data_IF_127825016281
#
_entry.id   IF_127825016281
#
_cell.length_a   1.000
_cell.length_b   1.000
_cell.length_c   1.000
_cell.angle_alpha   90.00
_cell.angle_beta   90.00
_cell.angle_gamma   90.00
#
_symmetry.space_group_name_H-M   'P 1'
#
loop_
_entity.id
_entity.type
_entity.pdbx_description
1 polymer ?
#
# COMPACT_ATOMS: atom_id res chain seq x y z
N UNK A 1 25.74 -45.93 -25.08
CA UNK A 1 26.09 -45.02 -24.04
C UNK A 1 26.26 -43.49 -25.07
N UNK A 2 25.70 -42.71 -26.25
CA UNK A 2 26.09 -41.54 -26.67
C UNK A 2 24.68 -40.88 -26.87
N UNK A 3 23.56 -41.78 -26.89
CA UNK A 3 22.24 -41.22 -27.06
C UNK A 3 21.37 -41.31 -26.59
N UNK A 4 21.76 -41.14 -25.10
CA UNK A 4 20.86 -40.72 -24.05
C UNK A 4 20.73 -39.53 -23.30
N UNK A 5 22.30 -39.07 -23.66
CA UNK A 5 22.88 -37.62 -23.45
C UNK A 5 22.25 -36.42 -24.06
N UNK A 6 21.84 -36.80 -25.46
CA UNK A 6 20.77 -35.94 -25.94
C UNK A 6 19.82 -35.52 -25.93
N UNK A 7 19.03 -36.27 -25.22
CA UNK A 7 17.37 -36.03 -25.30
C UNK A 7 17.41 -34.90 -23.72
N UNK A 8 18.16 -35.23 -22.62
CA UNK A 8 18.45 -34.63 -21.77
C UNK A 8 18.11 -33.05 -21.81
N UNK A 9 19.45 -32.30 -23.12
CA UNK A 9 19.38 -30.84 -23.54
C UNK A 9 18.41 -30.77 -23.84
N UNK A 10 17.75 -31.38 -25.01
CA UNK A 10 16.29 -30.89 -25.47
C UNK A 10 15.11 -30.48 -24.42
N UNK A 11 15.45 -30.85 -23.25
CA UNK A 11 14.04 -30.78 -22.29
C UNK A 11 14.31 -29.66 -21.42
N UNK A 12 15.38 -28.83 -21.44
CA UNK A 12 15.74 -27.14 -21.18
C UNK A 12 15.73 -26.20 -21.48
N UNK A 13 15.16 -26.14 -22.73
CA UNK A 13 14.71 -25.08 -23.77
C UNK A 13 13.05 -24.72 -23.83
N UNK A 14 12.31 -25.29 -23.25
CA UNK A 14 11.18 -24.87 -22.86
C UNK A 14 10.16 -23.63 -21.63
N UNK A 15 11.30 -23.18 -21.54
CA UNK A 15 11.35 -21.94 -20.10
C UNK A 15 10.23 -21.07 -21.66
N UNK A 16 8.51 -21.66 -20.82
CA UNK A 16 7.95 -20.91 -21.73
C UNK A 16 7.97 -19.16 -21.13
N UNK A 17 8.38 -18.60 -21.87
CA UNK A 17 8.46 -17.10 -21.59
C UNK A 17 6.71 -17.16 -21.59
N UNK A 18 6.66 -16.79 -20.81
CA UNK A 18 4.45 -16.04 -20.50
C UNK A 18 5.57 -14.48 -20.38
N UNK A 19 5.29 -14.43 -21.63
CA UNK A 19 5.43 -13.14 -22.50
C UNK A 19 4.22 -12.44 -21.85
N UNK A 20 4.10 -11.77 -20.82
CA UNK A 20 2.62 -10.98 -19.96
C UNK A 20 2.48 -9.82 -20.92
N UNK A 21 1.51 -10.42 -22.08
CA UNK A 21 0.59 -9.39 -22.89
C UNK A 21 -0.09 -8.91 -21.96
N UNK A 22 0.33 -7.48 -21.36
CA UNK A 22 -0.51 -6.59 -20.79
C UNK A 22 -1.88 -6.54 -21.65
N UNK A 23 -2.92 -7.54 -21.55
CA UNK A 23 -4.29 -7.04 -22.35
C UNK A 23 -4.67 -5.39 -22.54
N UNK A 24 -4.96 -4.92 -23.52
CA UNK A 24 -5.61 -3.62 -23.64
C UNK A 24 -7.15 -3.92 -22.92
N UNK A 25 -7.73 -4.41 -22.56
CA UNK A 25 -9.04 -5.03 -22.18
C UNK A 25 -8.66 -4.52 -20.37
N UNK A 26 -9.28 -3.68 -20.42
CA UNK A 26 -9.93 -3.09 -18.72
C UNK A 26 -10.28 -3.97 -18.23
N UNK A 27 -9.47 -4.62 -16.76
CA UNK A 27 -10.14 -5.91 -16.33
C UNK A 27 -11.80 -5.41 -15.30
N UNK A 28 -11.96 -3.92 -15.83
CA UNK A 28 -13.24 -3.42 -15.17
C UNK A 28 -13.21 -3.15 -13.74
N UNK A 29 -12.08 -3.14 -13.16
CA UNK A 29 -11.84 -2.86 -12.04
C UNK A 29 -11.76 -1.50 -11.26
N UNK A 30 -12.63 -1.62 -10.11
CA UNK A 30 -12.32 -0.39 -9.65
C UNK A 30 -11.60 -0.28 -8.13
N UNK A 31 -10.55 0.23 -8.07
CA UNK A 31 -10.02 0.62 -6.73
C UNK A 31 -10.66 1.75 -6.21
N UNK A 32 -10.59 1.03 -4.76
CA UNK A 32 -11.17 2.64 -3.66
C UNK A 32 -9.90 2.69 -2.98
N UNK A 33 -9.38 3.81 -2.63
CA UNK A 33 -8.66 4.54 -1.71
C UNK A 33 -9.38 5.71 -0.70
N UNK A 34 -8.66 5.62 0.44
CA UNK A 34 -9.13 6.81 1.46
C UNK A 34 -8.22 7.09 1.98
N UNK A 35 -7.73 8.66 1.44
CA UNK A 35 -6.80 9.47 2.31
C UNK A 35 -7.12 10.29 3.07
N UNK A 36 -6.39 10.92 3.79
CA UNK A 36 -5.92 11.33 5.34
C UNK A 36 -6.52 11.27 6.28
N UNK A 37 -6.41 9.45 6.66
CA UNK A 37 -6.30 8.67 7.75
C UNK A 37 -5.78 9.15 8.87
N UNK A 38 -5.98 10.04 9.80
CA UNK A 38 -5.62 10.37 11.37
C UNK A 38 -6.02 10.58 12.30
N UNK A 39 -5.63 10.82 13.55
CA UNK A 39 -6.07 9.96 14.64
C UNK A 39 -7.21 11.00 15.48
N UNK A 40 -6.85 12.36 15.46
CA UNK A 40 -7.09 13.71 15.89
C UNK A 40 -8.71 14.17 15.38
N UNK A 41 -9.13 13.33 14.62
CA UNK A 41 -10.21 13.84 13.71
C UNK A 41 -11.38 12.86 12.71
N UNK A 42 -12.64 12.71 13.36
CA UNK A 42 -13.20 11.71 12.87
C UNK A 42 -13.22 10.32 12.87
N UNK A 43 -12.08 9.76 14.04
CA UNK A 43 -11.69 8.50 14.09
C UNK A 43 -13.11 7.53 13.93
N UNK A 44 -13.99 8.05 14.81
CA UNK A 44 -15.46 7.04 14.52
C UNK A 44 -15.71 6.81 13.02
N UNK A 45 -15.86 7.70 12.24
CA UNK A 45 -16.55 8.19 10.84
C UNK A 45 -15.36 7.14 10.28
N UNK A 46 -14.40 7.43 10.22
CA UNK A 46 -12.66 6.66 9.48
C UNK A 46 -12.85 5.17 9.82
N UNK A 47 -13.20 4.90 10.96
CA UNK A 47 -13.42 3.54 11.23
C UNK A 47 -14.56 2.55 10.74
N UNK A 48 -15.95 3.81 11.10
CA UNK A 48 -16.58 3.08 10.11
C UNK A 48 -16.79 3.19 8.53
N UNK A 49 -16.12 3.64 8.16
CA UNK A 49 -16.09 3.18 6.32
C UNK A 49 -15.29 2.20 6.12
N UNK A 50 -13.73 2.20 7.15
CA UNK A 50 -13.25 0.76 6.97
C UNK A 50 -14.12 -0.07 7.07
N UNK A 51 -14.60 -0.66 8.38
CA UNK A 51 -15.40 -1.92 9.17
C UNK A 51 -16.39 -1.82 7.49
N UNK A 52 -16.86 -0.92 7.24
CA UNK A 52 -18.27 -0.77 5.92
C UNK A 52 -17.76 -1.68 4.90
N UNK A 53 -16.06 -1.36 4.62
CA UNK A 53 -15.43 -2.33 3.26
C UNK A 53 -15.19 -4.00 4.34
N UNK A 54 -14.30 -4.11 4.81
CA UNK A 54 -14.41 -5.35 5.65
C UNK A 54 -15.87 -5.98 5.51
N UNK A 55 -17.01 -5.87 6.20
CA UNK A 55 -18.55 -6.10 5.82
C UNK A 55 -18.71 -5.99 4.40
N UNK A 56 -18.49 -5.64 3.41
CA UNK A 56 -18.79 -6.02 2.19
C UNK A 56 -17.74 -6.64 1.18
N UNK A 57 -16.57 -7.20 2.02
CA UNK A 57 -15.95 -8.27 1.96
C UNK A 57 -14.94 -7.48 0.22
N UNK A 58 -15.02 -6.34 0.47
CA UNK A 58 -14.22 -5.38 -1.05
C UNK A 58 -12.90 -5.03 -0.19
N UNK A 59 -12.33 -4.49 -1.20
CA UNK A 59 -10.81 -3.87 -0.61
C UNK A 59 -10.80 -2.85 -0.77
N UNK A 60 -10.14 -2.29 -0.05
CA UNK A 60 -10.06 -0.58 0.18
C UNK A 60 -8.25 -0.46 0.33
N UNK A 61 -7.57 0.74 -0.14
CA UNK A 61 -6.20 1.21 0.69
C UNK A 61 -6.51 2.58 1.15
N UNK A 62 -5.84 2.32 2.50
CA UNK A 62 -6.21 3.56 3.38
C UNK A 62 -5.06 4.45 3.65
N UNK A 63 -4.58 5.69 3.17
CA UNK A 63 -3.30 6.27 3.30
C UNK A 63 -3.05 7.11 4.48
N UNK A 64 -2.30 6.75 5.17
CA UNK A 64 -1.41 7.31 6.85
C UNK A 64 -1.30 8.48 6.64
N UNK A 65 -1.60 9.71 7.52
CA UNK A 65 -0.51 10.76 7.67
C UNK A 65 0.10 10.39 8.76
N UNK A 66 1.13 10.18 8.58
CA UNK A 66 2.17 9.82 9.62
C UNK A 66 2.29 10.12 10.81
N UNK A 67 2.53 11.08 10.75
CA UNK A 67 2.54 12.78 12.18
C UNK A 67 1.76 12.51 12.63
N UNK A 68 -0.29 12.64 11.84
CA UNK A 68 -1.31 12.55 12.94
C UNK A 68 -1.68 11.20 13.38
N UNK A 69 -1.00 10.51 13.52
CA UNK A 69 -0.96 8.94 13.93
C UNK A 69 -0.39 8.91 15.40
N UNK A 70 -1.13 8.30 16.66
CA UNK A 70 -0.01 8.05 17.61
C UNK A 70 -0.37 9.04 18.94
N UNK A 71 -1.81 9.82 18.79
CA UNK A 71 -1.84 10.60 19.64
C UNK A 71 -3.23 10.42 20.48
N UNK A 72 -3.90 9.49 19.57
CA UNK A 72 -5.35 8.78 19.63
C UNK A 72 -5.35 7.43 19.19
N UNK A 73 -4.74 6.42 20.67
CA UNK A 73 -4.65 4.98 20.39
C UNK A 73 -5.81 3.84 20.05
N UNK A 74 -6.76 5.04 19.96
CA UNK A 74 -8.24 4.59 19.20
C UNK A 74 -8.05 3.94 17.39
N UNK A 75 -7.37 4.97 16.71
CA UNK A 75 -7.14 4.41 15.53
C UNK A 75 -5.76 3.42 15.20
N UNK A 76 -4.67 3.81 15.71
CA UNK A 76 -4.13 2.98 15.92
C UNK A 76 -4.23 1.27 16.34
N UNK A 77 -5.31 1.16 17.58
CA UNK A 77 -5.30 0.23 17.95
C UNK A 77 -6.84 -0.45 16.76
N UNK A 78 -7.08 0.20 16.59
CA UNK A 78 -8.36 -0.21 15.32
C UNK A 78 -7.41 -0.88 14.45
N UNK A 79 -6.55 -0.21 13.64
CA UNK A 79 -5.74 -0.71 12.85
C UNK A 79 -4.98 -2.07 13.00
N UNK A 80 -4.15 -2.21 13.84
CA UNK A 80 -3.34 -3.49 14.61
C UNK A 80 -4.21 -4.53 14.71
N UNK A 81 -5.67 -4.60 14.87
CA UNK A 81 -6.40 -5.66 15.53
C UNK A 81 -7.28 -5.86 14.06
N UNK A 82 -7.53 -4.88 13.16
CA UNK A 82 -8.54 -5.02 12.10
C UNK A 82 -7.43 -5.52 10.74
N UNK A 83 -6.58 -4.24 10.42
CA UNK A 83 -6.14 -4.95 9.27
C UNK A 83 -4.90 -5.81 9.34
N UNK A 84 -4.06 -6.12 10.32
CA UNK A 84 -3.32 -6.91 10.18
C UNK A 84 -3.90 -8.42 10.26
N UNK A 85 -5.13 -8.88 11.15
CA UNK A 85 -5.47 -10.05 11.51
C UNK A 85 -6.63 -11.15 10.76
N UNK A 86 -7.37 -9.84 9.92
CA UNK A 86 -8.59 -10.79 9.41
C UNK A 86 -8.78 -10.28 8.28
N UNK A 87 -8.24 -8.95 7.35
CA UNK A 87 -8.20 -8.59 6.30
C UNK A 87 -7.13 -7.80 5.07
N UNK A 88 -6.70 -8.98 4.17
CA UNK A 88 -6.15 -9.19 3.42
C UNK A 88 -6.31 -8.10 1.79
N UNK A 89 -7.41 -7.43 2.47
CA UNK A 89 -8.34 -6.35 1.73
C UNK A 89 -8.09 -5.06 2.34
N UNK A 90 -7.55 -4.85 3.00
CA UNK A 90 -7.07 -3.55 3.77
C UNK A 90 -5.61 -3.22 3.43
N UNK A 91 -5.14 -2.58 2.43
CA UNK A 91 -3.89 -2.56 2.05
C UNK A 91 -3.48 -0.75 3.02
N UNK A 92 -2.18 -0.51 3.11
CA UNK A 92 -1.86 0.47 3.96
C UNK A 92 -0.87 1.33 3.21
N UNK A 93 -1.47 2.47 2.86
CA UNK A 93 -0.32 3.31 2.25
C UNK A 93 0.11 4.68 2.95
N UNK A 94 1.61 5.53 2.68
CA UNK A 94 1.79 6.33 3.09
C UNK A 94 1.42 7.46 2.89
N UNK A 95 0.94 8.34 3.05
CA UNK A 95 0.37 10.04 2.65
C UNK A 95 0.92 10.82 3.03
N UNK A 96 2.19 10.76 3.18
CA UNK A 96 3.66 11.66 4.07
C UNK A 96 3.45 11.93 5.13
N UNK A 97 4.39 12.66 5.64
CA UNK A 97 4.79 12.95 7.32
C UNK A 97 3.51 13.89 8.17
N UNK A 98 3.12 15.15 7.16
CA UNK A 98 2.23 15.95 7.73
C UNK A 98 1.34 16.87 6.76
N UNK A 99 1.57 15.57 5.30
CA UNK A 99 0.72 16.33 3.83
C UNK A 99 0.92 17.23 3.70
N UNK A 100 2.46 17.21 3.56
CA UNK A 100 3.23 17.37 2.45
C UNK A 100 3.18 17.90 0.88
N UNK A 101 2.99 19.28 0.36
CA UNK A 101 3.12 19.51 -1.23
C UNK A 101 4.46 18.91 -2.03
N UNK A 102 4.34 17.36 -2.16
CA UNK A 102 5.72 17.09 -2.45
C UNK A 102 6.68 17.33 -3.92
N UNK A 103 5.42 18.37 -4.73
CA UNK A 103 6.28 19.18 -5.56
C UNK A 103 6.71 19.87 -5.05
N UNK A 104 7.08 20.44 -3.86
CA UNK A 104 8.03 21.70 -3.91
C UNK A 104 9.18 21.13 -2.67
N UNK A 105 9.81 19.96 -2.89
CA UNK A 105 10.39 19.34 -2.15
C UNK A 105 11.87 19.14 -3.30
N UNK A 106 13.07 18.46 -3.43
CA UNK A 106 14.06 17.79 -4.35
C UNK A 106 14.00 16.18 -3.94
N UNK A 107 14.15 15.38 -4.80
CA UNK A 107 14.28 14.08 -4.91
C UNK A 107 14.41 13.37 -3.47
N UNK A 108 15.86 14.19 -2.89
CA UNK A 108 16.69 13.71 -1.53
C UNK A 108 15.43 13.99 -0.66
N UNK A 109 15.12 15.19 -0.55
CA UNK A 109 13.88 15.50 0.36
C UNK A 109 12.62 15.07 0.38
N UNK A 110 12.16 14.71 -0.89
CA UNK A 110 11.21 13.53 -0.45
C UNK A 110 11.25 12.04 -0.21
N UNK A 111 12.31 11.77 -0.89
CA UNK A 111 13.04 10.33 -0.11
C UNK A 111 13.57 10.60 1.69
N UNK A 112 13.71 11.28 2.38
CA UNK A 112 13.93 11.66 3.70
C UNK A 112 12.59 11.76 4.10
N UNK A 113 11.55 12.62 3.69
CA UNK A 113 9.96 12.33 4.06
C UNK A 113 9.54 11.33 3.88
N UNK A 114 9.55 10.31 2.87
CA UNK A 114 8.96 8.90 3.18
C UNK A 114 9.71 8.26 3.61
N UNK A 115 10.72 8.02 3.71
CA UNK A 115 11.54 7.49 4.66
C UNK A 115 11.17 7.27 5.56
N UNK A 116 11.12 8.62 7.10
CA UNK A 116 10.75 8.97 8.14
C UNK A 116 9.22 8.70 8.05
N UNK A 117 8.51 8.96 7.18
CA UNK A 117 6.66 8.73 7.61
C UNK A 117 6.57 7.03 7.83
N UNK A 118 7.30 6.35 6.86
CA UNK A 118 7.04 4.85 6.38
C UNK A 118 7.71 4.22 7.96
N UNK A 119 9.08 4.88 8.14
CA UNK A 119 9.76 4.46 9.86
C UNK A 119 8.46 4.53 10.68
N UNK A 120 7.68 5.71 10.80
CA UNK A 120 6.57 6.14 11.87
C UNK A 120 5.66 5.39 11.60
N UNK A 121 4.99 4.79 10.53
CA UNK A 121 4.08 3.84 10.52
C UNK A 121 4.56 2.40 10.45
N UNK A 122 5.43 2.08 10.56
CA UNK A 122 5.66 0.83 10.94
C UNK A 122 5.85 0.74 12.01
N UNK A 123 6.36 1.91 12.96
CA UNK A 123 6.84 1.69 14.50
C UNK A 123 5.28 1.51 15.10
N UNK A 124 4.34 2.54 14.43
CA UNK A 124 2.98 2.56 15.49
C UNK A 124 2.36 1.28 15.24
N UNK A 125 1.94 0.87 14.03
CA UNK A 125 1.00 -0.08 13.47
C UNK A 125 1.99 -1.31 13.19
N UNK A 126 2.89 -2.03 13.01
CA UNK A 126 3.38 -2.77 12.80
C UNK A 126 4.12 -3.49 11.01
N UNK A 127 3.14 -2.43 10.30
CA UNK A 127 2.85 -2.62 8.86
C UNK A 127 3.50 -1.83 8.37
N UNK A 128 4.66 -2.38 7.19
CA UNK A 128 5.21 -1.37 5.98
C UNK A 128 3.99 -1.22 4.85
N UNK A 129 3.84 -0.10 4.90
CA UNK A 129 3.13 0.71 3.63
C UNK A 129 3.99 0.14 1.99
N UNK A 130 3.27 -0.44 1.27
CA UNK A 130 3.57 -0.96 0.01
C UNK A 130 3.32 0.11 -0.95
N UNK A 131 2.67 1.15 -1.05
CA UNK A 131 2.29 2.21 -1.84
C UNK A 131 2.00 3.49 -1.46
N UNK A 132 2.45 4.55 -1.79
CA UNK A 132 2.48 6.11 -1.75
C UNK A 132 1.79 6.71 -2.40
N UNK A 133 0.50 7.50 -1.56
CA UNK A 133 -0.28 8.47 -2.24
C UNK A 133 0.28 9.52 -1.76
N UNK A 134 0.35 10.48 -2.87
CA UNK A 134 0.83 11.98 -2.70
C UNK A 134 -0.60 12.99 -2.18
N UNK A 135 -0.05 13.57 -1.23
CA UNK A 135 -0.76 14.75 -0.30
C UNK A 135 -1.20 15.86 -2.03
N UNK A 136 -2.14 16.43 -2.25
CA UNK A 136 -2.72 16.78 -3.23
C UNK A 136 -2.52 16.13 -4.93
N UNK A 137 -2.05 14.79 -5.00
CA UNK A 137 -1.92 13.93 -6.03
C UNK A 137 -1.00 15.03 -6.91
N UNK A 138 0.28 15.45 -5.92
CA UNK A 138 1.14 16.17 -6.84
C UNK A 138 2.72 16.11 -6.02
N UNK A 139 3.29 15.33 -6.87
CA UNK A 139 4.46 14.88 -6.89
C UNK A 139 5.54 15.31 -8.17
N UNK A 140 6.55 15.51 -7.69
CA UNK A 140 8.42 16.26 -8.79
C UNK A 140 8.94 14.76 -8.86
N UNK A 141 10.20 15.14 -10.23
CA UNK A 141 10.89 14.01 -9.93
C UNK A 141 12.67 14.99 -9.66
#
# INVERSE_FOLDING_TARGET
MKIVFVICIFLIFLSITQISYGSTESCQCVAFRFDDIQDYWLNNVQTKIIDTFQQKNASLTIALIANYLGNDQKLVNFINERVQKNSPQIEVANHGLNHEHFSQFTENQQWILLHESNGRIINLTGIRPSVFIAPYDAINN
#
